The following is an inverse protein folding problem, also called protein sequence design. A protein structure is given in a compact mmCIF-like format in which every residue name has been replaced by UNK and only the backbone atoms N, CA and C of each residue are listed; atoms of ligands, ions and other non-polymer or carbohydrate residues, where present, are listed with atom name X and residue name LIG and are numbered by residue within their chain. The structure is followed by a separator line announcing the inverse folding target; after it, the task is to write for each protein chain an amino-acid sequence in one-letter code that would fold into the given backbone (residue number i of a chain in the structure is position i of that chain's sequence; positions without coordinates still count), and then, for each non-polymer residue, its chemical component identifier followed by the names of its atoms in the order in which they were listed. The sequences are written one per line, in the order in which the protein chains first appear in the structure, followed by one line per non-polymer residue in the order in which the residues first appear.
data_IF_159343285682
#
_entry.id   IF_159343285682
#
_cell.length_a   1.000
_cell.length_b   1.000
_cell.length_c   1.000
_cell.angle_alpha   90.00
_cell.angle_beta   90.00
_cell.angle_gamma   90.00
#
_symmetry.space_group_name_H-M   'P 1'
#
loop_
_entity.id
_entity.type
_entity.pdbx_description
1 polymer ?
#
# COMPACT_ATOMS: atom_id res chain seq x y z
N UNK A 1 66.96 -62.06 -43.48
CA UNK A 1 67.73 -62.25 -42.03
C UNK A 1 67.10 -61.44 -41.12
N UNK A 2 66.66 -61.87 -39.86
CA UNK A 2 67.11 -61.61 -38.70
C UNK A 2 67.15 -60.25 -38.16
N UNK A 3 65.93 -59.74 -37.23
CA UNK A 3 65.21 -60.32 -35.94
C UNK A 3 65.05 -59.01 -35.11
N UNK A 4 64.22 -58.30 -34.56
CA UNK A 4 63.75 -59.38 -33.15
C UNK A 4 62.39 -58.45 -32.78
N UNK A 5 61.61 -58.63 -32.15
CA UNK A 5 61.14 -58.25 -30.97
C UNK A 5 61.23 -57.61 -29.94
N UNK A 6 60.31 -56.40 -29.28
CA UNK A 6 60.09 -56.03 -28.23
C UNK A 6 59.32 -55.71 -27.92
N UNK A 7 58.08 -55.91 -27.23
CA UNK A 7 56.60 -55.76 -26.47
C UNK A 7 57.04 -55.05 -25.47
N UNK A 8 56.83 -53.95 -25.42
CA UNK A 8 56.23 -52.84 -23.77
C UNK A 8 55.29 -52.92 -23.75
N UNK A 9 54.68 -53.06 -22.71
CA UNK A 9 53.38 -53.25 -22.03
C UNK A 9 53.49 -51.74 -21.37
N UNK A 10 52.59 -51.20 -21.84
CA UNK A 10 52.45 -49.42 -21.63
C UNK A 10 50.94 -50.13 -20.17
N UNK A 11 51.31 -49.66 -19.23
CA UNK A 11 50.60 -49.44 -18.16
C UNK A 11 49.13 -48.46 -18.22
N UNK A 12 47.63 -48.87 -18.17
CA UNK A 12 46.45 -48.04 -18.50
C UNK A 12 46.50 -47.55 -16.84
N UNK A 13 46.99 -46.42 -16.50
CA UNK A 13 46.36 -45.91 -15.19
C UNK A 13 45.16 -45.28 -15.39
N UNK A 14 43.80 -45.73 -15.31
CA UNK A 14 42.60 -45.44 -15.24
C UNK A 14 42.13 -43.91 -14.24
N UNK A 15 42.14 -43.06 -14.22
CA UNK A 15 42.27 -41.69 -13.29
C UNK A 15 40.64 -41.76 -13.25
N UNK A 16 40.35 -42.46 -12.08
CA UNK A 16 38.76 -41.75 -11.63
C UNK A 16 38.96 -40.95 -10.89
N UNK A 17 38.20 -39.59 -11.83
CA UNK A 17 38.39 -38.29 -11.10
C UNK A 17 36.60 -38.27 -10.16
N UNK A 18 36.45 -38.45 -9.15
CA UNK A 18 35.68 -38.60 -8.18
C UNK A 18 35.02 -36.88 -7.81
N UNK A 19 34.42 -37.11 -9.40
CA UNK A 19 33.66 -35.38 -8.90
C UNK A 19 33.23 -35.52 -7.71
N UNK A 20 33.02 -35.19 -6.79
CA UNK A 20 31.93 -35.26 -5.40
C UNK A 20 31.18 -33.29 -5.84
N UNK A 21 30.19 -34.03 -6.31
CA UNK A 21 29.13 -32.80 -6.44
C UNK A 21 28.52 -32.56 -5.03
N UNK A 22 29.02 -31.33 -4.34
CA UNK A 22 28.08 -31.00 -3.33
C UNK A 22 27.03 -30.32 -3.76
N UNK A 23 26.29 -31.16 -3.21
CA UNK A 23 24.44 -30.51 -3.79
C UNK A 23 24.48 -29.67 -2.80
N UNK A 24 24.54 -28.45 -2.57
CA UNK A 24 24.37 -27.74 -1.46
C UNK A 24 22.46 -27.62 -1.31
N UNK A 25 22.08 -28.31 -1.06
CA UNK A 25 20.47 -28.63 -0.66
C UNK A 25 20.30 -27.50 -0.02
N UNK A 26 20.23 -26.32 -0.32
CA UNK A 26 19.44 -24.90 0.14
C UNK A 26 18.23 -25.36 0.85
N UNK A 27 18.15 -25.55 2.19
CA UNK A 27 16.97 -25.97 3.22
C UNK A 27 16.15 -24.88 2.84
N UNK A 28 15.04 -24.29 2.62
CA UNK A 28 14.46 -24.01 2.20
C UNK A 28 13.53 -24.21 4.12
N UNK A 29 14.00 -22.63 4.55
CA UNK A 29 13.77 -22.59 6.28
C UNK A 29 12.21 -22.16 5.87
N UNK A 30 11.30 -22.74 6.34
CA UNK A 30 9.45 -22.89 6.39
C UNK A 30 9.36 -21.96 7.62
N UNK A 31 8.00 -21.52 7.53
CA UNK A 31 7.57 -20.27 8.31
C UNK A 31 7.70 -21.57 9.50
N UNK A 32 7.41 -22.54 10.19
CA UNK A 32 7.71 -22.87 11.16
C UNK A 32 8.86 -23.02 11.74
N UNK A 33 9.86 -23.27 11.03
CA UNK A 33 11.29 -23.02 11.44
C UNK A 33 11.92 -21.63 11.83
N UNK A 34 10.49 -20.66 11.98
CA UNK A 34 11.34 -19.16 12.24
C UNK A 34 10.18 -18.70 13.92
N UNK A 35 11.47 -18.61 14.45
CA UNK A 35 10.42 -17.47 16.00
C UNK A 35 9.23 -17.26 15.65
N UNK A 36 8.05 -17.39 16.93
CA UNK A 36 7.22 -16.41 16.21
C UNK A 36 7.75 -15.16 16.75
N UNK A 37 8.65 -14.96 17.25
CA UNK A 37 9.26 -13.54 17.57
C UNK A 37 9.83 -12.92 16.59
N UNK A 38 10.79 -13.49 15.86
CA UNK A 38 11.83 -13.19 14.64
C UNK A 38 10.31 -12.81 13.51
N UNK A 39 9.09 -13.72 13.18
CA UNK A 39 8.24 -14.00 12.28
C UNK A 39 7.46 -12.37 12.44
N UNK A 40 6.86 -12.12 13.78
CA UNK A 40 6.29 -10.71 14.46
C UNK A 40 7.51 -9.49 13.64
N UNK A 41 8.14 -9.75 14.38
CA UNK A 41 9.23 -8.58 14.14
C UNK A 41 9.31 -8.35 12.63
N UNK A 42 9.65 -8.89 11.57
CA UNK A 42 9.97 -8.77 10.51
C UNK A 42 8.91 -8.29 9.63
N UNK A 43 7.41 -8.88 10.35
CA UNK A 43 6.21 -8.42 9.61
C UNK A 43 6.00 -7.00 10.46
N UNK A 44 6.12 -6.96 11.32
CA UNK A 44 6.10 -5.17 11.92
C UNK A 44 6.61 -4.37 11.37
N UNK A 45 8.14 -4.50 11.10
CA UNK A 45 8.97 -3.29 9.88
C UNK A 45 8.29 -3.83 8.73
N UNK A 46 8.09 -4.48 8.00
CA UNK A 46 7.28 -4.39 6.87
C UNK A 46 6.65 -3.41 6.79
N UNK A 47 5.28 -3.76 7.89
CA UNK A 47 3.97 -3.28 7.67
C UNK A 47 4.09 -1.61 7.86
N UNK A 48 5.12 -1.13 9.05
CA UNK A 48 5.71 -0.01 9.27
C UNK A 48 6.37 1.13 8.64
N UNK A 49 7.41 0.43 7.49
CA UNK A 49 7.76 0.50 6.32
C UNK A 49 6.78 0.77 5.54
N UNK A 50 5.77 -0.21 4.87
CA UNK A 50 4.93 0.34 4.03
C UNK A 50 3.90 1.37 4.47
N UNK A 51 3.46 1.38 5.00
CA UNK A 51 2.73 2.46 6.03
C UNK A 51 3.38 3.71 5.66
N UNK A 52 4.34 3.99 6.29
CA UNK A 52 5.34 4.99 5.88
C UNK A 52 5.85 5.65 4.46
N UNK A 53 5.91 4.96 3.94
CA UNK A 53 5.94 4.77 2.10
C UNK A 53 4.58 5.37 1.65
N UNK A 54 3.30 4.67 2.02
CA UNK A 54 2.61 5.26 1.85
C UNK A 54 1.93 6.59 1.83
N UNK A 55 1.93 7.19 3.46
CA UNK A 55 1.69 8.48 4.09
C UNK A 55 2.57 9.39 3.16
N UNK A 56 4.00 8.80 2.87
CA UNK A 56 5.15 9.93 2.43
C UNK A 56 4.61 10.12 1.61
N UNK A 57 4.65 9.25 0.20
CA UNK A 57 3.58 9.77 -1.18
C UNK A 57 2.75 10.53 -1.42
N UNK A 58 1.98 10.26 -0.31
CA UNK A 58 0.56 10.63 -0.88
C UNK A 58 0.41 12.23 0.34
N UNK A 59 1.31 12.52 1.02
CA UNK A 59 1.33 13.27 2.20
C UNK A 59 1.67 14.99 1.15
N UNK A 60 2.90 14.60 0.10
CA UNK A 60 3.73 15.81 -0.19
C UNK A 60 2.47 16.20 -1.51
N UNK A 61 3.35 17.50 -1.68
CA UNK A 61 2.56 18.29 -2.73
C UNK A 61 2.27 16.92 -4.18
N UNK A 62 1.06 17.22 -4.57
CA UNK A 62 0.69 16.40 -5.81
C UNK A 62 0.78 14.90 -5.24
N UNK A 63 0.62 14.63 -4.43
CA UNK A 63 0.22 13.15 -3.93
C UNK A 63 -0.83 12.60 -4.31
N UNK A 64 -2.26 13.31 -3.98
CA UNK A 64 -3.58 13.29 -4.38
C UNK A 64 -3.32 13.69 -5.63
N UNK A 65 -3.13 15.19 -6.00
CA UNK A 65 -3.41 15.73 -7.48
C UNK A 65 -2.76 15.50 -8.42
N UNK A 66 -1.75 15.09 -8.37
CA UNK A 66 -0.70 14.71 -9.39
C UNK A 66 -1.13 12.98 -10.03
N UNK A 67 -1.43 11.93 -9.27
CA UNK A 67 -1.72 11.17 -9.35
C UNK A 67 -2.58 10.26 -9.44
N UNK A 68 -3.80 9.93 -10.98
CA UNK A 68 -4.32 9.59 -11.30
C UNK A 68 -5.43 8.24 -10.50
N UNK A 69 -4.24 7.28 -9.82
CA UNK A 69 -4.86 6.80 -9.09
C UNK A 69 -5.48 6.73 -7.67
N UNK A 70 -5.18 8.29 -6.98
CA UNK A 70 -6.00 8.60 -6.24
C UNK A 70 -6.09 10.28 -6.19
N UNK A 71 -6.65 10.51 -7.35
CA UNK A 71 -7.13 11.83 -7.25
C UNK A 71 -8.16 12.03 -7.35
N UNK A 72 -8.81 12.87 -6.42
CA UNK A 72 -9.93 12.62 -5.46
C UNK A 72 -11.09 13.81 -6.69
N UNK A 73 -11.74 13.31 -7.46
CA UNK A 73 -12.74 14.15 -8.72
C UNK A 73 -13.89 14.59 -7.71
N UNK A 74 -14.51 15.45 -8.34
CA UNK A 74 -15.87 16.01 -7.91
C UNK A 74 -16.59 14.25 -7.64
N UNK A 75 -17.98 14.43 -6.89
CA UNK A 75 -18.16 13.65 -6.42
C UNK A 75 -19.77 13.52 -7.83
N UNK A 76 -20.20 12.40 -8.02
CA UNK A 76 -20.74 11.94 -9.40
C UNK A 76 -22.12 12.92 -9.46
N UNK A 77 -22.55 12.97 -8.15
CA UNK A 77 -23.79 13.97 -8.33
C UNK A 77 -23.12 15.49 -9.17
N UNK A 78 -22.14 15.85 -8.52
CA UNK A 78 -21.73 17.29 -9.02
C UNK A 78 -21.22 17.18 -9.94
N UNK A 79 -20.94 16.06 -10.97
CA UNK A 79 -20.06 16.17 -12.69
C UNK A 79 -21.22 16.85 -13.40
N UNK A 80 -22.71 16.94 -12.88
CA UNK A 80 -23.64 17.62 -14.36
C UNK A 80 -23.20 19.27 -13.90
N UNK A 81 -23.26 19.55 -12.33
CA UNK A 81 -22.80 20.76 -12.18
C UNK A 81 -21.74 21.46 -13.06
N UNK A 82 -20.05 20.32 -12.59
CA UNK A 82 -18.89 21.00 -13.36
C UNK A 82 -18.98 21.26 -14.91
N UNK A 83 -19.29 20.27 -15.82
CA UNK A 83 -19.55 20.26 -16.94
C UNK A 83 -20.22 21.61 -17.50
N UNK A 84 -21.42 21.70 -16.72
CA UNK A 84 -22.52 23.35 -16.82
C UNK A 84 -21.59 24.43 -16.54
N UNK A 85 -20.61 24.49 -15.73
CA UNK A 85 -19.70 26.01 -15.03
C UNK A 85 -18.40 25.59 -16.35
N UNK A 86 -18.05 24.55 -16.29
CA UNK A 86 -16.62 24.52 -17.54
C UNK A 86 -17.71 24.95 -18.50
N UNK A 87 -18.67 24.93 -19.36
CA UNK A 87 -19.16 25.73 -20.52
C UNK A 87 -19.70 27.21 -20.45
N UNK A 88 -19.83 27.27 -19.13
CA UNK A 88 -20.33 29.11 -18.60
C UNK A 88 -19.11 29.89 -18.29
N UNK A 89 -17.49 29.15 -18.49
CA UNK A 89 -16.14 29.75 -18.99
C UNK A 89 -16.02 29.80 -17.10
N UNK A 90 -16.85 28.90 -15.92
CA UNK A 90 -16.11 29.40 -14.66
C UNK A 90 -15.82 27.86 -14.26
N UNK A 91 -14.27 27.86 -15.34
CA UNK A 91 -13.82 26.72 -15.30
C UNK A 91 -12.40 26.95 -13.65
N UNK A 92 -12.29 27.95 -13.55
CA UNK A 92 -11.33 28.42 -12.78
C UNK A 92 -11.61 27.91 -11.59
N UNK A 93 -13.19 27.92 -10.96
CA UNK A 93 -13.79 27.84 -9.68
C UNK A 93 -13.86 26.45 -9.71
N UNK A 94 -14.29 25.15 -10.42
CA UNK A 94 -14.11 24.15 -10.49
C UNK A 94 -12.73 23.30 -10.44
N UNK A 95 -11.80 23.74 -11.10
CA UNK A 95 -10.66 23.66 -10.84
C UNK A 95 -9.80 23.76 -9.48
N UNK A 96 -10.34 25.45 -9.03
CA UNK A 96 -10.08 25.35 -7.49
C UNK A 96 -10.53 24.59 -6.68
N UNK A 97 -11.72 24.39 -6.74
CA UNK A 97 -12.44 22.75 -5.75
C UNK A 97 -11.81 21.94 -6.02
N UNK A 98 -11.12 21.09 -6.83
CA UNK A 98 -10.56 19.86 -7.28
C UNK A 98 -9.35 19.84 -6.50
N UNK A 99 -8.61 20.74 -6.71
CA UNK A 99 -7.08 21.48 -6.28
C UNK A 99 -7.00 21.51 -4.63
N UNK A 100 -8.25 22.24 -4.04
CA UNK A 100 -8.37 22.49 -2.58
C UNK A 100 -8.98 20.77 -2.11
N UNK A 101 -9.79 20.11 -2.78
CA UNK A 101 -9.98 18.52 -2.18
C UNK A 101 -8.90 17.85 -2.08
N UNK A 102 -8.00 17.85 -3.33
CA UNK A 102 -6.83 16.84 -2.82
C UNK A 102 -6.09 17.40 -2.15
N UNK A 103 -5.24 18.82 -2.36
CA UNK A 103 -4.96 19.51 -0.97
C UNK A 103 -5.14 19.01 0.69
N UNK A 104 -6.39 19.14 0.68
CA UNK A 104 -7.13 18.65 1.70
C UNK A 104 -6.78 17.66 2.61
N UNK A 105 -6.31 16.28 1.26
CA UNK A 105 -6.18 14.76 1.50
C UNK A 105 -4.25 15.06 1.48
N UNK A 106 -4.08 15.57 0.67
CA UNK A 106 -2.21 15.63 1.15
C UNK A 106 -2.03 16.06 2.44
N UNK A 107 -3.07 17.21 3.30
CA UNK A 107 -2.60 17.58 4.48
C UNK A 107 -3.15 16.62 5.58
N UNK A 108 -4.32 16.17 5.14
CA UNK A 108 -5.25 15.33 6.05
C UNK A 108 -3.97 13.53 6.16
N UNK A 109 -3.65 13.24 5.57
CA UNK A 109 -3.40 12.00 5.02
C UNK A 109 -1.98 11.68 6.17
N UNK A 110 -1.28 12.94 6.34
CA UNK A 110 0.30 12.47 7.72
C UNK A 110 -0.63 12.24 8.74
N UNK A 111 -1.61 12.62 9.11
CA UNK A 111 -2.36 12.48 10.35
C UNK A 111 -2.71 10.51 10.79
N UNK A 112 -2.47 10.26 9.95
CA UNK A 112 -2.45 8.33 9.36
C UNK A 112 -1.08 7.95 9.76
N UNK A 113 -0.23 8.14 10.27
CA UNK A 113 1.05 7.97 10.19
C UNK A 113 1.18 6.96 11.63
N UNK A 114 0.79 8.22 13.27
CA UNK A 114 1.28 7.37 13.99
C UNK A 114 -0.17 6.45 14.22
N UNK A 115 -1.09 7.13 13.38
CA UNK A 115 -2.45 5.40 14.15
C UNK A 115 -1.70 4.31 13.78
N UNK A 116 -1.52 4.16 12.29
CA UNK A 116 -1.07 2.97 11.37
C UNK A 116 0.27 2.87 12.51
N UNK A 117 1.22 3.56 12.89
CA UNK A 117 2.25 2.74 13.36
C UNK A 117 2.00 1.92 15.31
N UNK A 118 0.66 2.70 15.52
CA UNK A 118 0.48 2.11 17.02
C UNK A 118 -0.52 0.67 16.20
N UNK A 119 -1.34 0.77 15.65
CA UNK A 119 -2.03 -0.81 14.97
C UNK A 119 -0.70 -1.35 14.71
N UNK A 120 0.47 -1.23 14.16
CA UNK A 120 1.38 -2.05 14.25
C UNK A 120 1.82 -2.48 15.52
N UNK A 121 2.43 -1.58 16.13
CA UNK A 121 2.74 -1.68 17.64
C UNK A 121 2.28 -2.78 18.65
N UNK A 122 0.81 -2.43 18.72
CA UNK A 122 -0.12 -3.13 19.17
C UNK A 122 -0.91 -5.02 18.56
N UNK A 123 -0.34 -4.94 17.66
CA UNK A 123 -0.26 -6.58 16.69
C UNK A 123 -0.02 -7.58 17.45
N UNK A 124 -1.27 -8.16 17.28
CA UNK A 124 -0.91 -10.05 18.77
C UNK A 124 -0.22 -10.70 17.65
N UNK A 125 0.33 -11.68 18.01
CA UNK A 125 0.64 -12.90 17.28
C UNK A 125 -0.37 -13.67 16.75
N UNK A 126 -1.47 -13.46 16.77
CA UNK A 126 -2.82 -14.06 16.12
C UNK A 126 -2.86 -13.05 14.73
N UNK A 127 -2.79 -11.97 14.71
CA UNK A 127 -3.07 -11.39 13.57
C UNK A 127 -1.91 -11.38 12.64
N UNK A 128 -0.47 -10.96 13.24
CA UNK A 128 0.65 -11.33 12.59
C UNK A 128 0.65 -12.57 11.56
N UNK A 129 0.31 -14.04 11.91
CA UNK A 129 0.16 -15.27 11.45
C UNK A 129 -0.90 -15.21 10.55
N UNK A 130 -2.47 -14.49 10.74
CA UNK A 130 -3.13 -14.58 9.62
C UNK A 130 -2.59 -13.42 8.69
N UNK A 131 -1.99 -12.54 8.46
CA UNK A 131 -1.94 -11.55 7.83
C UNK A 131 -0.64 -12.23 7.12
N UNK A 132 0.60 -13.23 7.42
CA UNK A 132 1.36 -14.19 6.88
C UNK A 132 0.84 -14.92 5.71
N UNK A 133 -0.14 -15.96 6.33
CA UNK A 133 -0.59 -16.89 5.48
C UNK A 133 -1.90 -16.39 4.69
N UNK A 134 -2.46 -14.96 4.53
CA UNK A 134 -3.50 -14.49 4.11
C UNK A 134 -2.87 -13.81 2.45
N UNK A 135 -3.90 -13.43 1.79
CA UNK A 135 -3.58 -13.04 0.03
C UNK A 135 -3.09 -11.71 0.38
N UNK A 136 -2.83 -11.28 -1.33
CA UNK A 136 -2.12 -9.73 -1.38
C UNK A 136 -2.17 -8.59 -0.60
N UNK A 137 -3.55 -8.38 -0.25
CA UNK A 137 -4.19 -7.47 0.73
C UNK A 137 -4.50 -7.76 2.25
N UNK A 138 -4.13 -8.90 2.66
CA UNK A 138 -3.75 -9.06 4.22
C UNK A 138 -3.78 -8.30 5.00
N UNK A 139 -2.45 -7.26 5.01
CA UNK A 139 -1.85 -6.35 5.67
C UNK A 139 -3.13 -5.21 5.92
N UNK A 140 -3.35 -4.88 4.53
CA UNK A 140 -4.60 -3.56 4.02
C UNK A 140 -5.52 -3.42 4.67
N UNK A 141 -6.05 -5.23 4.51
CA UNK A 141 -7.26 -5.25 5.26
C UNK A 141 -7.31 -5.15 7.00
N UNK A 142 -6.25 -6.01 7.82
CA UNK A 142 -6.11 -5.42 8.86
C UNK A 142 -5.93 -4.17 9.21
N UNK A 143 -5.17 -3.44 8.35
CA UNK A 143 -5.10 -1.82 8.80
C UNK A 143 -6.73 -0.97 8.62
N UNK A 144 -7.18 -1.40 7.34
CA UNK A 144 -8.63 -0.82 7.13
C UNK A 144 -9.38 -1.26 8.49
N UNK A 145 -9.76 -2.61 9.14
CA UNK A 145 -10.23 -2.93 10.02
C UNK A 145 -9.97 -1.80 11.44
N UNK A 146 -8.99 -2.42 11.61
CA UNK A 146 -8.49 -1.74 13.28
C UNK A 146 -8.05 -0.31 12.81
N UNK A 147 -7.88 0.76 11.84
CA UNK A 147 -7.48 1.78 11.73
C UNK A 147 -8.46 3.06 11.26
N UNK A 148 -9.69 2.63 10.59
CA UNK A 148 -10.42 3.08 9.72
C UNK A 148 -11.25 4.47 10.19
N UNK A 149 -11.79 3.86 11.69
CA UNK A 149 -12.46 5.35 12.80
C UNK A 149 -11.69 6.29 12.86
N UNK A 150 -10.47 5.73 13.61
CA UNK A 150 -9.47 6.46 14.28
C UNK A 150 -9.06 7.67 12.76
N UNK A 151 -8.69 7.05 11.90
CA UNK A 151 -8.01 7.54 10.24
C UNK A 151 -9.38 9.04 10.54
N UNK A 152 -10.14 8.31 10.08
CA UNK A 152 -11.56 9.15 9.62
C UNK A 152 -11.83 10.54 10.66
N UNK A 153 -11.90 9.99 11.86
CA UNK A 153 -11.73 11.58 13.08
C UNK A 153 -10.81 12.49 13.07
N UNK A 154 -9.64 11.88 12.69
CA UNK A 154 -8.42 13.43 12.55
C UNK A 154 -8.70 13.50 11.15
N UNK A 155 -8.51 12.97 9.74
CA UNK A 155 -9.18 13.59 8.93
C UNK A 155 -9.88 14.60 8.51
N UNK A 156 -10.78 14.32 9.09
CA UNK A 156 -12.60 14.93 8.64
C UNK A 156 -12.50 16.22 9.06
N UNK A 157 -11.35 17.33 10.03
CA UNK A 157 -11.56 18.53 10.76
C UNK A 157 -10.58 18.89 9.88
N UNK A 158 -9.56 18.45 9.66
CA UNK A 158 -8.87 18.75 8.19
C UNK A 158 -9.16 19.15 6.91
N UNK A 159 -9.81 18.39 6.26
CA UNK A 159 -10.64 18.16 5.23
C UNK A 159 -11.53 19.65 5.92
N UNK A 160 -12.29 19.49 6.57
CA UNK A 160 -13.64 21.00 6.79
C UNK A 160 -12.92 22.05 6.86
N UNK A 161 -11.53 22.19 7.22
CA UNK A 161 -10.92 23.58 7.63
C UNK A 161 -10.31 23.80 6.39
N UNK A 162 -10.17 23.25 5.30
CA UNK A 162 -9.49 23.35 3.66
C UNK A 162 -10.11 23.89 3.10
N UNK A 163 -11.82 22.92 3.02
CA UNK A 163 -12.68 23.29 2.18
C UNK A 163 -13.41 24.23 2.39
N UNK A 164 -13.70 24.57 3.61
CA UNK A 164 -14.36 26.26 3.75
C UNK A 164 -13.91 27.55 3.37
N UNK A 165 -12.27 27.14 2.57
CA UNK A 165 -11.46 28.42 2.36
C UNK A 165 -12.30 28.42 0.96
N UNK A 166 -13.71 27.52 -0.03
CA UNK A 166 -13.59 27.95 -1.29
C UNK A 166 -15.09 28.08 -1.04
N UNK A 167 -15.54 29.20 -1.09
CA UNK A 167 -17.41 29.26 -1.43
C UNK A 167 -17.99 28.24 -1.80
N UNK A 168 -17.26 27.84 -3.23
CA UNK A 168 -18.13 26.75 -3.48
C UNK A 168 -18.17 25.28 -2.92
N UNK A 169 -17.40 25.02 -2.33
CA UNK A 169 -17.33 24.10 -1.36
C UNK A 169 -18.96 24.07 -0.53
N UNK A 170 -19.00 24.93 0.30
CA UNK A 170 -19.71 25.97 1.28
C UNK A 170 -21.31 25.54 0.85
N UNK A 171 -21.57 25.95 -0.83
CA UNK A 171 -23.12 26.10 -1.68
C UNK A 171 -22.97 24.30 -1.66
N UNK A 172 -22.14 24.07 -2.39
CA UNK A 172 -22.48 22.37 -2.57
C UNK A 172 -23.23 21.74 -1.58
N UNK A 173 -22.36 21.66 -0.64
CA UNK A 173 -22.79 20.99 1.17
C UNK A 173 -24.10 21.80 1.35
N UNK A 174 -24.84 22.47 1.02
CA UNK A 174 -26.19 23.38 1.24
C UNK A 174 -26.82 22.73 0.67
N UNK A 175 -26.72 22.40 -0.76
CA UNK A 175 -27.50 22.29 -1.81
C UNK A 175 -27.76 20.60 -1.73
N UNK A 176 -26.58 19.72 -1.83
CA UNK A 176 -26.53 18.35 -1.83
C UNK A 176 -27.14 17.85 -0.13
N UNK A 177 -26.74 18.49 0.74
CA UNK A 177 -27.84 17.97 1.91
C UNK A 177 -29.29 18.55 1.99
N UNK A 178 -29.65 19.33 1.06
CA UNK A 178 -30.99 19.47 0.69
C UNK A 178 -31.42 18.54 -0.20
N UNK A 179 -30.75 18.10 -1.52
CA UNK A 179 -31.71 17.26 -1.85
C UNK A 179 -31.45 15.64 -1.46
N UNK A 180 -30.20 15.38 -0.67
CA UNK A 180 -30.04 14.08 0.57
C UNK A 180 -31.70 13.42 1.16
N UNK A 181 -31.45 15.20 2.01
CA UNK A 181 -33.30 15.25 2.84
C UNK A 181 -34.47 14.84 2.17
N UNK A 182 -34.04 15.62 0.76
CA UNK A 182 -35.58 14.39 -0.14
C UNK A 182 -35.45 13.13 -1.15
N UNK A 183 -34.66 12.67 -0.53
CA UNK A 183 -33.98 11.42 -1.14
C UNK A 183 -33.56 11.35 -2.82
N UNK A 184 -32.92 12.73 -2.88
CA UNK A 184 -32.56 13.23 -4.83
C UNK A 184 -31.31 12.63 -4.75
N UNK A 185 -30.45 12.67 -3.08
CA UNK A 185 -28.77 12.42 -3.30
C UNK A 185 -28.89 10.99 -2.20
N UNK A 186 -27.73 10.25 -2.38
CA UNK A 186 -27.27 8.99 -1.42
C UNK A 186 -26.62 10.37 -0.29
N UNK A 187 -26.56 9.90 0.63
CA UNK A 187 -26.35 10.59 2.11
C UNK A 187 -25.09 10.97 2.19
N UNK A 188 -24.06 9.99 1.38
CA UNK A 188 -22.81 9.58 1.38
C UNK A 188 -21.81 10.43 0.18
N UNK A 189 -22.80 11.32 -0.52
CA UNK A 189 -22.53 12.41 -1.53
C UNK A 189 -23.12 13.67 -0.80
N UNK A 190 -24.07 14.10 -0.11
CA UNK A 190 -24.63 14.77 0.73
C UNK A 190 -23.11 15.79 0.93
N UNK A 191 -22.73 15.42 1.45
CA UNK A 191 -21.19 16.11 2.66
C UNK A 191 -20.25 16.23 1.89
N UNK A 192 -19.34 17.14 0.65
CA UNK A 192 -18.38 17.27 0.14
C UNK A 192 -16.99 16.89 1.50
N UNK A 193 -17.05 16.97 2.90
CA UNK A 193 -15.83 16.52 3.49
C UNK A 193 -15.81 15.29 3.95
N UNK A 194 -17.24 15.05 3.85
CA UNK A 194 -17.02 13.40 4.43
C UNK A 194 -16.58 12.54 2.78
N UNK A 195 -16.85 13.49 1.90
CA UNK A 195 -16.77 12.18 0.59
C UNK A 195 -14.77 12.15 0.22
N UNK A 196 -14.53 13.73 0.79
CA UNK A 196 -13.14 13.93 0.44
C UNK A 196 -12.49 12.89 1.45
N UNK A 197 -12.91 13.19 2.72
CA UNK A 197 -12.20 12.02 4.20
C UNK A 197 -12.34 11.00 3.72
N UNK A 198 -13.29 10.18 3.09
CA UNK A 198 -13.45 8.85 2.53
C UNK A 198 -12.54 8.84 1.45
N UNK A 199 -12.72 9.31 0.27
CA UNK A 199 -11.51 9.34 -0.87
C UNK A 199 -9.82 9.74 -0.74
N UNK A 200 -10.06 9.90 0.59
CA UNK A 200 -8.03 10.21 1.14
C UNK A 200 -8.15 8.82 1.92
N UNK A 201 -8.80 8.49 2.42
CA UNK A 201 -8.42 6.75 3.27
C UNK A 201 -8.86 5.83 1.76
N UNK A 202 -9.65 6.02 0.99
CA UNK A 202 -9.29 4.85 0.07
C UNK A 202 -7.98 4.88 -0.58
N UNK A 203 -7.55 6.33 -0.74
CA UNK A 203 -6.32 6.36 -1.69
C UNK A 203 -5.12 5.98 -0.70
N UNK A 204 -5.27 5.89 0.61
CA UNK A 204 -4.23 5.64 1.57
C UNK A 204 -4.15 3.95 1.73
N UNK A 205 -5.07 3.72 1.91
CA UNK A 205 -5.36 2.15 2.09
C UNK A 205 -4.86 1.22 0.67
N UNK A 206 -5.27 1.91 -0.75
CA UNK A 206 -5.03 2.00 -1.92
C UNK A 206 -3.26 1.61 -2.61
N UNK A 207 -2.67 2.80 -1.51
CA UNK A 207 -0.59 2.63 -1.54
C UNK A 207 -0.67 1.59 -0.74
N UNK A 208 -1.43 1.30 0.46
CA UNK A 208 -0.87 0.37 1.24
C UNK A 208 -0.93 -1.15 0.76
N UNK A 209 -1.72 -0.92 0.13
CA UNK A 209 -2.12 -2.27 -0.56
C UNK A 209 -0.98 -2.71 -1.46
N UNK A 210 -0.56 -1.56 -2.22
CA UNK A 210 0.91 -1.69 -3.62
C UNK A 210 1.91 -1.96 -3.32
N UNK A 211 2.37 -0.95 -1.72
CA UNK A 211 3.19 -1.19 -1.10
C UNK A 211 3.12 -2.91 0.04
N UNK A 212 2.43 -3.07 0.15
CA UNK A 212 2.24 -4.59 0.62
C UNK A 212 2.69 -5.78 -0.47
N UNK A 213 1.79 -5.98 -1.44
CA UNK A 213 2.24 -6.58 -3.28
C UNK A 213 3.05 -6.63 -3.33
N UNK A 214 4.08 -5.12 -3.34
CA UNK A 214 5.59 -5.20 -3.91
C UNK A 214 6.23 -5.75 -2.69
N UNK A 215 5.94 -5.93 -1.45
CA UNK A 215 7.04 -6.47 -0.33
C UNK A 215 6.43 -8.15 -0.65
N UNK A 216 5.81 -8.70 -0.51
CA UNK A 216 5.41 -9.80 -0.72
C UNK A 216 6.03 -10.39 -2.41
N UNK A 217 6.46 -9.46 -3.57
CA UNK A 217 6.78 -10.29 -4.70
C UNK A 217 8.49 -10.45 -4.21
N UNK A 218 8.83 -9.06 -4.24
CA UNK A 218 9.95 -8.63 -3.85
C UNK A 218 10.62 -8.40 -2.48
N UNK A 219 10.43 -9.19 -1.47
CA UNK A 219 11.29 -9.21 -0.10
C UNK A 219 12.74 -9.00 0.02
N UNK A 220 13.01 -9.36 -1.10
CA UNK A 220 14.70 -9.05 -1.10
C UNK A 220 15.32 -7.30 -1.70
N UNK A 221 14.66 -7.12 -2.19
CA UNK A 221 14.60 -5.86 -2.22
C UNK A 221 14.00 -4.62 -1.43
N UNK A 222 13.87 -4.89 -0.34
CA UNK A 222 13.53 -4.26 0.57
C UNK A 222 14.43 -3.64 2.06
N UNK A 223 15.77 -4.37 1.51
CA UNK A 223 16.77 -4.38 1.94
C UNK A 223 17.30 -4.98 3.52
N UNK A 224 15.97 -5.53 3.76
CA UNK A 224 15.57 -6.04 5.29
C UNK A 224 16.30 -7.35 5.23
N UNK A 225 16.98 -8.06 6.27
CA UNK A 225 17.50 -9.43 6.29
C UNK A 225 15.98 -10.04 6.96
N UNK A 226 15.80 -9.58 7.91
CA UNK A 226 14.67 -10.56 8.82
C UNK A 226 13.49 -10.47 7.59
N UNK A 227 13.31 -9.37 6.37
CA UNK A 227 12.25 -9.56 5.82
C UNK A 227 11.87 -10.28 4.48
N UNK A 228 13.15 -11.01 4.30
CA UNK A 228 14.02 -11.23 3.74
C UNK A 228 13.65 -12.92 4.11
N UNK A 229 13.84 -13.19 5.58
CA UNK A 229 13.84 -14.30 5.98
C UNK A 229 12.31 -14.72 6.21
N UNK A 230 11.57 -13.78 6.65
CA UNK A 230 9.58 -13.87 6.58
C UNK A 230 9.07 -14.18 5.96
N UNK A 231 9.35 -12.98 4.66
CA UNK A 231 8.65 -13.38 3.25
C UNK A 231 9.03 -14.22 2.29
N UNK A 232 10.18 -14.75 2.62
CA UNK A 232 10.72 -15.23 1.29
C UNK A 232 10.75 -16.82 1.86
N UNK A 233 10.15 -17.08 2.95
CA UNK A 233 9.27 -18.40 3.37
C UNK A 233 8.19 -18.43 2.82
N UNK A 234 7.16 -17.50 2.75
CA UNK A 234 5.97 -17.73 2.24
C UNK A 234 5.40 -17.60 0.75
N UNK A 235 6.67 -17.71 -0.07
CA UNK A 235 6.55 -17.20 -1.35
C UNK A 235 7.13 -18.87 -2.04
N UNK A 236 7.49 -19.54 -1.26
CA UNK A 236 7.30 -21.12 -1.80
C UNK A 236 6.11 -22.21 -1.63
#
# INVERSE_FOLDING_TARGET
MRTASAVVRGFNILSIVCALAFSASAAAIGIDDLSNQDTSSGLKEALTRGAELAVGQLGKTNGFLGDARVKIPLPESARAVEKMMRTLGMKKQADELITTMNRAAEMAVVEAKPILTNAVKTMNIADARAILAGGDDAATQYFKRTTSPAIAAKFLPIVKQSTAKVDLAGQYNQYAGQAAKLGLLDQKDADLDSYVTQKAMDGLFLMIAEQEKSIRKDPVGTGSKLLQKVFGAVGK
#
